data_IF_038093961240
#
_entry.id   IF_038093961240
#
_cell.length_a   1.000
_cell.length_b   1.000
_cell.length_c   1.000
_cell.angle_alpha   90.00
_cell.angle_beta   90.00
_cell.angle_gamma   90.00
#
_symmetry.space_group_name_H-M   'P 1'
#
loop_
_entity.id
_entity.type
_entity.pdbx_description
1 polymer ?
#
# COMPACT_ATOMS: atom_id res chain seq x y z
N UNK A 1 24.15 -15.93 4.77
CA UNK A 1 22.96 -14.94 4.47
C UNK A 1 23.03 -14.50 6.43
N UNK A 2 23.22 -13.46 6.49
CA UNK A 2 22.91 -12.66 7.95
C UNK A 2 21.29 -13.46 8.28
N UNK A 3 21.05 -13.56 9.91
CA UNK A 3 19.88 -14.34 10.23
C UNK A 3 18.86 -13.14 10.01
N UNK A 4 17.48 -13.38 9.46
CA UNK A 4 16.47 -12.25 9.36
C UNK A 4 16.30 -12.29 10.70
N UNK A 5 15.51 -11.18 11.50
CA UNK A 5 15.28 -10.58 12.77
C UNK A 5 13.84 -11.18 12.79
N UNK A 6 12.85 -12.03 14.07
CA UNK A 6 11.79 -12.24 13.96
C UNK A 6 10.47 -11.36 13.76
N UNK A 7 11.06 -9.97 13.90
CA UNK A 7 10.30 -9.27 13.27
C UNK A 7 9.79 -8.83 11.47
N UNK A 8 11.25 -9.36 11.19
CA UNK A 8 11.63 -8.97 9.75
C UNK A 8 10.56 -10.65 9.06
N UNK A 9 10.97 -12.15 9.52
CA UNK A 9 10.23 -12.65 9.20
C UNK A 9 8.31 -12.93 9.38
N UNK A 10 8.30 -12.28 10.20
CA UNK A 10 6.78 -12.04 10.85
C UNK A 10 6.04 -11.40 9.77
N UNK A 11 6.86 -9.87 9.48
CA UNK A 11 6.39 -9.30 8.38
C UNK A 11 6.21 -9.99 7.39
N UNK A 12 7.29 -10.42 6.61
CA UNK A 12 7.06 -11.22 5.04
C UNK A 12 5.85 -12.42 5.35
N UNK A 13 5.69 -13.02 6.57
CA UNK A 13 4.61 -14.18 6.63
C UNK A 13 3.25 -13.27 6.31
N UNK A 14 3.68 -12.06 6.82
CA UNK A 14 1.66 -11.58 6.84
C UNK A 14 1.60 -10.89 5.81
N UNK A 15 2.67 -10.19 4.84
CA UNK A 15 2.94 -9.73 3.14
C UNK A 15 2.61 -11.00 2.41
N UNK A 16 2.87 -12.39 2.54
CA UNK A 16 2.60 -13.23 2.03
C UNK A 16 0.99 -13.78 2.11
N UNK A 17 0.27 -13.75 3.53
CA UNK A 17 -1.50 -13.67 3.54
C UNK A 17 -1.94 -12.83 2.93
N UNK A 18 -1.32 -11.03 2.58
CA UNK A 18 -2.51 -10.78 2.18
C UNK A 18 -2.10 -11.02 0.69
N UNK A 19 -1.00 -11.26 0.21
CA UNK A 19 -0.85 -12.12 -1.05
C UNK A 19 -1.92 -12.63 -1.76
N UNK A 20 -2.43 -13.82 -0.91
CA UNK A 20 -3.13 -14.60 -1.40
C UNK A 20 -4.53 -14.01 -1.10
N UNK A 21 -4.90 -13.22 0.13
CA UNK A 21 -6.09 -12.34 0.07
C UNK A 21 -6.52 -11.36 -1.09
N UNK A 22 -5.26 -10.51 -1.26
CA UNK A 22 -5.49 -10.07 -2.97
C UNK A 22 -6.11 -10.47 -4.19
N UNK A 23 -5.66 -12.06 -4.28
CA UNK A 23 -5.59 -12.93 -4.93
C UNK A 23 -6.98 -13.68 -5.16
N UNK A 24 -7.78 -13.72 -4.22
CA UNK A 24 -9.29 -13.80 -3.39
C UNK A 24 -10.24 -13.23 -4.03
N UNK A 25 -9.83 -11.62 -3.57
CA UNK A 25 -10.46 -10.16 -4.13
C UNK A 25 -10.17 -10.22 -5.09
N UNK A 26 -9.05 -10.52 -5.74
CA UNK A 26 -9.49 -10.37 -7.80
C UNK A 26 -10.16 -11.28 -7.92
N UNK A 27 -10.73 -12.76 -7.81
CA UNK A 27 -10.88 -13.41 -8.50
C UNK A 27 -12.27 -13.16 -8.25
N UNK A 28 -12.63 -12.88 -6.67
CA UNK A 28 -14.35 -12.37 -6.97
C UNK A 28 -14.87 -11.41 -7.65
N UNK A 29 -14.00 -10.15 -8.30
CA UNK A 29 -13.76 -9.75 -9.27
C UNK A 29 -14.31 -9.79 -10.26
N UNK A 30 -13.22 -10.64 -10.89
CA UNK A 30 -13.33 -11.74 -12.48
C UNK A 30 -14.97 -12.10 -12.16
N UNK A 31 -14.94 -12.52 -11.17
CA UNK A 31 -16.50 -13.58 -11.31
C UNK A 31 -17.51 -12.65 -11.47
N UNK A 32 -17.63 -11.70 -10.07
CA UNK A 32 -18.39 -10.06 -10.80
C UNK A 32 -18.19 -9.49 -12.07
N UNK A 33 -17.49 -9.53 -12.60
CA UNK A 33 -16.98 -8.71 -13.83
C UNK A 33 -17.78 -9.60 -14.78
N UNK A 34 -17.76 -11.08 -15.17
CA UNK A 34 -18.27 -12.06 -15.46
C UNK A 34 -19.97 -12.16 -15.42
N UNK A 35 -20.55 -11.54 -13.80
CA UNK A 35 -22.02 -11.76 -14.33
C UNK A 35 -22.51 -10.49 -14.12
N UNK A 36 -21.62 -9.31 -14.71
CA UNK A 36 -21.99 -8.02 -14.77
C UNK A 36 -23.31 -8.34 -15.66
N UNK A 37 -24.47 -7.38 -14.94
CA UNK A 37 -25.58 -7.35 -15.97
C UNK A 37 -25.47 -5.35 -17.03
N UNK A 38 -24.77 -4.71 -16.29
CA UNK A 38 -24.61 -3.32 -16.73
C UNK A 38 -23.00 -2.91 -16.96
N UNK A 39 -23.00 -2.51 -17.69
CA UNK A 39 -22.01 -1.76 -18.15
C UNK A 39 -21.23 -0.86 -17.04
N UNK A 40 -21.99 -0.47 -16.38
CA UNK A 40 -21.19 0.28 -14.94
C UNK A 40 -20.60 -0.91 -13.81
N UNK A 41 -21.70 -1.37 -13.93
CA UNK A 41 -20.75 -2.88 -13.21
C UNK A 41 -19.77 -3.12 -13.44
N UNK A 42 -19.72 -3.71 -14.57
CA UNK A 42 -18.67 -4.43 -15.29
C UNK A 42 -17.59 -3.56 -15.04
N UNK A 43 -17.32 -1.92 -15.29
CA UNK A 43 -16.44 -1.55 -15.78
C UNK A 43 -15.36 -1.17 -13.82
N UNK A 44 -16.37 -1.14 -12.91
CA UNK A 44 -16.07 -1.18 -11.89
C UNK A 44 -15.39 -2.62 -11.03
N UNK A 45 -15.94 -3.41 -11.43
CA UNK A 45 -15.14 -4.74 -11.26
C UNK A 45 -13.64 -4.85 -12.12
N UNK A 46 -13.80 -4.82 -13.78
CA UNK A 46 -12.49 -4.42 -14.03
C UNK A 46 -11.54 -3.37 -13.58
N UNK A 47 -11.86 -2.34 -12.64
CA UNK A 47 -11.34 -1.48 -12.13
C UNK A 47 -10.70 -1.99 -10.73
N UNK A 48 -11.22 -2.81 -9.85
CA UNK A 48 -11.15 -3.74 -9.14
C UNK A 48 -10.34 -4.71 -9.38
N UNK A 49 -10.28 -5.01 -10.53
CA UNK A 49 -9.53 -5.87 -10.74
C UNK A 49 -8.22 -5.79 -11.26
N UNK A 50 -8.02 -4.32 -11.99
CA UNK A 50 -6.58 -3.81 -12.07
C UNK A 50 -5.85 -3.50 -10.86
N UNK A 51 -6.84 -2.71 -9.63
CA UNK A 51 -6.66 -2.62 -8.81
C UNK A 51 -6.04 -3.64 -7.64
N UNK A 52 -6.58 -4.81 -7.53
CA UNK A 52 -5.81 -5.78 -7.06
C UNK A 52 -4.34 -6.12 -7.63
N UNK A 53 -4.64 -6.46 -9.05
CA UNK A 53 -3.24 -6.56 -9.50
C UNK A 53 -1.88 -5.65 -9.41
N UNK A 54 -2.27 -4.25 -9.23
CA UNK A 54 -1.41 -3.44 -8.95
C UNK A 54 -0.60 -3.38 -7.32
N UNK A 55 -1.68 -3.91 -6.45
CA UNK A 55 -1.75 -4.02 -5.05
C UNK A 55 -0.60 -5.41 -4.64
N UNK A 56 -1.24 -6.33 -5.53
CA UNK A 56 -0.26 -7.98 -5.65
C UNK A 56 0.94 -7.40 -6.20
N UNK A 57 1.04 -6.90 -7.63
CA UNK A 57 2.80 -6.35 -7.89
C UNK A 57 3.65 -5.29 -6.89
N UNK A 58 2.61 -4.61 -6.02
CA UNK A 58 3.40 -3.37 -4.88
C UNK A 58 3.58 -4.41 -3.33
N UNK A 59 3.15 -5.79 -3.34
CA UNK A 59 3.36 -6.71 -2.01
C UNK A 59 4.90 -7.49 -2.75
N UNK A 60 4.50 -8.07 -3.86
CA UNK A 60 5.88 -8.93 -4.85
C UNK A 60 7.24 -8.35 -4.67
N UNK A 61 7.07 -6.83 -5.05
CA UNK A 61 8.23 -5.98 -4.94
C UNK A 61 8.74 -5.37 -3.68
N UNK A 62 7.98 -5.11 -2.62
CA UNK A 62 8.35 -5.18 -1.08
C UNK A 62 8.73 -6.06 -0.48
N UNK A 63 8.12 -7.51 -0.99
CA UNK A 63 8.95 -8.71 -0.57
C UNK A 63 9.92 -8.78 -0.81
N UNK A 64 10.05 -8.74 -2.12
CA UNK A 64 11.54 -9.73 -3.15
C UNK A 64 12.47 -8.16 -2.46
N UNK A 65 12.11 -7.06 -2.08
CA UNK A 65 13.12 -6.08 -1.18
C UNK A 65 13.67 -6.73 -0.34
N UNK A 66 12.82 -6.88 0.54
CA UNK A 66 12.91 -7.30 2.25
C UNK A 66 13.96 -8.83 1.76
N UNK A 67 13.60 -9.58 1.04
CA UNK A 67 14.07 -10.66 1.28
C UNK A 67 15.51 -10.86 0.75
N UNK A 68 16.05 -9.61 -0.02
CA UNK A 68 17.14 -9.42 -0.55
C UNK A 68 18.11 -8.52 0.62
N UNK A 69 17.54 -8.09 1.68
CA UNK A 69 18.05 -7.85 2.82
C UNK A 69 18.82 -6.08 2.13
N UNK A 70 17.77 -5.20 1.84
CA UNK A 70 17.98 -4.14 1.52
C UNK A 70 19.41 -3.93 0.85
N UNK A 71 19.96 -4.38 0.00
CA UNK A 71 20.73 -4.34 -0.61
C UNK A 71 20.59 -3.66 -1.67
N UNK A 72 21.83 -2.57 -2.06
CA UNK A 72 21.83 -1.60 -3.17
C UNK A 72 21.51 -2.00 -4.67
N UNK A 73 21.27 -3.10 -4.77
CA UNK A 73 21.16 -4.18 -6.12
C UNK A 73 19.59 -3.81 -6.02
N UNK A 74 19.01 -4.43 -4.85
CA UNK A 74 17.53 -4.54 -4.73
C UNK A 74 16.63 -3.40 -4.80
N UNK A 75 17.43 -2.02 -4.76
CA UNK A 75 16.94 -0.53 -4.67
C UNK A 75 15.78 -0.25 -5.83
N UNK A 76 16.21 -1.24 -7.13
CA UNK A 76 14.95 -1.09 -7.94
C UNK A 76 13.73 -1.66 -7.87
N UNK A 77 13.81 -2.53 -6.80
CA UNK A 77 12.19 -3.23 -6.43
C UNK A 77 12.13 -2.40 -5.20
N UNK A 78 12.46 -1.18 -4.35
CA UNK A 78 11.89 -0.54 -3.19
C UNK A 78 11.52 0.44 -4.28
N UNK A 79 11.93 1.29 -5.18
CA UNK A 79 11.63 2.54 -5.71
C UNK A 79 10.27 1.64 -6.45
N UNK A 80 10.28 0.75 -7.24
CA UNK A 80 8.92 0.22 -7.90
C UNK A 80 7.79 -0.36 -7.02
N UNK A 81 8.39 -0.53 -5.78
CA UNK A 81 6.92 -1.02 -4.66
C UNK A 81 6.77 0.42 -4.14
N UNK A 82 7.19 1.46 -3.78
CA UNK A 82 7.08 3.03 -3.64
C UNK A 82 6.38 3.47 -4.73
N UNK A 83 6.17 3.17 -6.37
CA UNK A 83 5.62 3.80 -7.01
C UNK A 83 4.24 3.20 -7.57
N UNK A 84 3.86 1.54 -7.09
CA UNK A 84 2.86 1.15 -7.45
C UNK A 84 2.05 1.80 -6.42
N UNK A 85 2.55 1.77 -4.95
CA UNK A 85 2.40 1.98 -3.89
C UNK A 85 1.03 3.50 -4.30
N UNK A 86 1.78 4.37 -4.64
CA UNK A 86 1.40 5.42 -5.38
C UNK A 86 0.07 4.95 -6.24
N UNK A 87 0.17 4.24 -7.26
CA UNK A 87 -0.62 3.56 -8.14
C UNK A 87 -1.87 2.90 -7.95
N UNK A 88 -1.72 2.21 -6.31
CA UNK A 88 -3.06 2.02 -5.33
C UNK A 88 -3.36 3.18 -5.24
N UNK A 89 -2.95 4.25 -4.63
CA UNK A 89 -3.62 5.14 -4.17
C UNK A 89 -4.40 6.17 -5.19
N UNK A 90 -3.83 6.01 -6.24
CA UNK A 90 -4.46 6.87 -7.73
C UNK A 90 -6.03 5.93 -7.99
N UNK A 91 -5.59 5.13 -7.66
CA UNK A 91 -6.35 3.83 -8.31
C UNK A 91 -7.76 3.63 -7.33
N UNK A 92 -7.18 3.95 -5.88
CA UNK A 92 -8.45 3.46 -4.66
C UNK A 92 -9.64 5.05 -4.86
N UNK A 93 -8.48 5.86 -5.48
CA UNK A 93 -9.50 7.06 -5.32
C UNK A 93 -10.29 6.95 -6.67
N UNK A 94 -9.70 6.56 -7.52
CA UNK A 94 -10.83 6.43 -8.87
C UNK A 94 -12.00 5.65 -8.51
N UNK A 95 -11.85 4.74 -8.01
CA UNK A 95 -12.74 3.58 -7.34
C UNK A 95 -13.77 4.91 -6.42
N UNK A 96 -13.19 4.84 -5.64
CA UNK A 96 -14.09 5.65 -4.21
C UNK A 96 -14.79 7.36 -4.95
N UNK A 97 -14.70 7.32 -6.16
CA UNK A 97 -14.73 8.80 -6.38
C UNK A 97 -16.28 8.82 -7.82
N UNK A 98 -15.44 7.10 -8.53
CA UNK A 98 -16.65 7.13 -9.60
C UNK A 98 -17.51 6.15 -9.49
N UNK A 99 -17.30 5.11 -8.72
CA UNK A 99 -18.29 3.45 -8.42
C UNK A 99 -18.84 3.71 -7.39
N UNK A 100 -18.67 4.12 -6.25
CA UNK A 100 -19.29 3.93 -5.17
C UNK A 100 -20.02 5.62 -4.78
N UNK A 101 -20.84 5.56 -3.89
CA UNK A 101 -21.69 6.62 -3.58
C UNK A 101 -20.75 8.12 -2.53
N UNK A 102 -20.70 8.85 -3.35
CA UNK A 102 -19.65 10.45 -2.78
C UNK A 102 -20.11 10.68 -2.16
N UNK A 103 -19.90 10.63 -0.53
CA UNK A 103 -19.65 11.47 0.63
C UNK A 103 -18.85 12.66 0.94
N UNK A 104 -19.43 13.45 2.11
CA UNK A 104 -18.20 14.05 2.21
C UNK A 104 -16.73 13.23 3.57
N UNK A 105 -17.48 12.29 3.42
CA UNK A 105 -15.84 11.64 4.43
C UNK A 105 -15.23 10.97 3.34
N UNK A 106 -16.05 9.86 2.39
CA UNK A 106 -15.38 9.94 1.42
C UNK A 106 -14.50 10.27 0.11
N UNK A 107 -14.54 12.08 0.69
CA UNK A 107 -13.96 13.28 -0.14
C UNK A 107 -12.83 13.40 0.34
N UNK A 108 -12.94 13.39 1.74
CA UNK A 108 -11.62 13.76 2.79
C UNK A 108 -10.64 12.35 2.71
N UNK A 109 -11.12 11.01 2.57
CA UNK A 109 -10.11 9.96 2.45
C UNK A 109 -9.27 10.18 0.89
N UNK A 110 -10.22 10.48 0.19
CA UNK A 110 -9.32 10.52 -1.25
C UNK A 110 -8.41 11.66 -1.33
N UNK A 111 -8.53 12.78 -0.46
CA UNK A 111 -7.40 13.84 0.09
C UNK A 111 -6.31 13.27 0.39
N UNK A 112 -6.48 12.22 1.68
CA UNK A 112 -5.60 11.75 2.49
C UNK A 112 -4.86 10.60 1.68
N UNK A 113 -5.91 9.82 0.42
CA UNK A 113 -4.76 9.28 -0.48
C UNK A 113 -4.10 10.26 -1.16
N UNK A 114 -4.07 10.92 -1.68
CA UNK A 114 -3.56 11.83 -2.59
C UNK A 114 -2.48 12.89 -1.95
N UNK A 115 -2.82 13.17 -0.72
CA UNK A 115 -0.99 13.42 0.06
C UNK A 115 -0.50 12.12 0.27
N UNK A 116 -0.67 11.34 0.90
CA UNK A 116 -0.06 9.42 1.16
C UNK A 116 0.84 9.47 -0.92
N UNK A 117 -0.20 9.47 -1.42
CA UNK A 117 1.00 9.52 -3.04
C UNK A 117 1.65 10.38 -3.11
N UNK A 118 1.71 12.01 -2.47
CA UNK A 118 2.79 12.88 -3.01
C UNK A 118 3.94 12.19 -1.76
N UNK A 119 3.27 12.22 -0.21
CA UNK A 119 4.65 11.35 -0.06
C UNK A 119 5.29 10.37 -0.02
N UNK A 120 5.04 9.18 -0.86
CA UNK A 120 5.37 8.71 -1.52
C UNK A 120 6.14 8.79 -2.67
N UNK A 121 5.62 9.79 -3.72
CA UNK A 121 6.27 9.71 -4.65
C UNK A 121 7.81 11.27 -4.30
N UNK A 122 7.37 11.69 -3.04
CA UNK A 122 8.87 11.93 -2.43
C UNK A 122 10.01 10.86 -1.80
N UNK A 123 9.09 10.28 -1.30
CA UNK A 123 10.61 9.05 -1.25
C UNK A 123 10.99 7.97 -2.36
N UNK A 124 10.13 8.12 -3.44
CA UNK A 124 10.67 7.35 -5.06
C UNK A 124 11.68 8.50 -5.31
N UNK A 125 11.71 9.59 -5.59
CA UNK A 125 11.85 10.82 -6.14
C UNK A 125 13.25 11.74 -5.64
N UNK A 126 12.72 11.85 -4.53
CA UNK A 126 13.52 12.61 -3.68
C UNK A 126 14.52 12.40 -3.23
N UNK A 127 15.39 13.58 -3.91
CA UNK A 127 17.02 13.57 -3.45
C UNK A 127 17.18 12.75 -1.90
N UNK A 128 17.85 12.42 -1.45
CA UNK A 128 18.54 11.49 -0.21
C UNK A 128 18.08 13.10 1.28
N UNK A 129 16.76 12.62 1.61
CA UNK A 129 16.16 13.55 2.60
C UNK A 129 17.24 13.45 3.73
N UNK A 130 17.79 12.28 4.11
CA UNK A 130 18.67 11.97 5.45
C UNK A 130 17.37 11.30 6.14
N UNK A 131 18.08 10.55 7.55
CA UNK A 131 17.62 9.87 8.51
C UNK A 131 16.19 10.73 9.03
N UNK A 132 16.53 11.71 9.53
CA UNK A 132 15.15 12.29 10.52
C UNK A 132 14.06 12.53 9.29
N UNK A 133 14.05 13.51 8.17
CA UNK A 133 13.02 13.26 7.75
C UNK A 133 12.24 12.49 6.83
N UNK A 134 13.53 11.35 6.64
CA UNK A 134 12.73 10.23 5.60
C UNK A 134 11.63 9.50 7.20
N UNK A 135 12.34 9.92 8.79
CA UNK A 135 11.10 8.73 9.75
C UNK A 135 10.17 10.07 9.67
N UNK A 136 10.15 11.48 10.11
CA UNK A 136 8.91 11.56 9.90
C UNK A 136 7.98 12.01 8.63
N UNK A 137 8.36 11.60 7.45
CA UNK A 137 7.01 11.08 6.12
C UNK A 137 6.50 9.79 6.67
N UNK A 138 7.48 9.01 6.93
CA UNK A 138 7.09 8.13 7.54
C UNK A 138 5.62 7.85 8.56
N UNK A 139 6.46 8.34 9.29
CA UNK A 139 4.87 8.58 10.49
C UNK A 139 4.15 9.56 9.75
N UNK A 140 4.03 10.49 9.05
CA UNK A 140 3.20 11.17 8.26
C UNK A 140 2.26 10.06 7.53
N UNK A 141 2.82 9.44 6.90
CA UNK A 141 2.40 8.52 6.10
C UNK A 141 1.32 7.01 6.52
N UNK A 142 1.79 6.74 7.63
CA UNK A 142 1.49 6.08 8.68
C UNK A 142 -0.12 6.64 9.67
N UNK A 143 -0.08 7.99 9.73
CA UNK A 143 -0.90 8.80 10.44
C UNK A 143 -2.03 8.86 9.42
N UNK A 144 -1.93 9.06 7.81
CA UNK A 144 -2.83 9.11 7.19
C UNK A 144 -3.39 7.96 6.56
N UNK A 145 -2.75 6.92 7.19
CA UNK A 145 -3.51 5.55 6.98
C UNK A 145 -4.32 5.02 8.13
N UNK A 146 -3.95 5.85 9.49
CA UNK A 146 -4.63 5.44 10.36
C UNK A 146 -6.23 6.27 10.04
N UNK A 147 -5.77 7.73 10.07
CA UNK A 147 -6.66 8.61 9.80
C UNK A 147 -7.78 7.62 8.72
N UNK A 148 -7.40 7.23 7.39
CA UNK A 148 -7.84 6.90 6.68
C UNK A 148 -8.97 5.96 6.73
N UNK A 149 -8.69 4.85 7.60
CA UNK A 149 -9.23 3.92 8.39
C UNK A 149 -10.29 4.12 9.44
N UNK A 150 -9.84 5.30 10.22
CA UNK A 150 -11.30 5.45 11.04
C UNK A 150 -12.22 6.64 10.61
N UNK A 151 -11.90 7.27 9.51
CA UNK A 151 -12.80 7.64 8.43
C UNK A 151 -13.56 6.80 7.92
N UNK A 152 -13.27 5.55 7.50
CA UNK A 152 -13.87 4.67 6.15
C UNK A 152 -15.01 3.96 7.19
N UNK A 153 -14.49 3.65 8.65
CA UNK A 153 -15.22 3.02 9.23
C UNK A 153 -16.36 3.70 10.15
N UNK A 154 -16.07 4.67 9.92
CA UNK A 154 -17.34 6.07 10.05
C UNK A 154 -18.18 6.49 9.28
N UNK A 155 -17.75 5.95 7.85
CA UNK A 155 -18.32 5.79 6.41
C UNK A 155 -19.18 4.58 6.78
N UNK A 156 -18.78 3.95 6.83
CA UNK A 156 -19.41 2.40 6.94
C UNK A 156 -20.76 2.19 7.75
N UNK A 157 -20.58 2.98 8.77
CA UNK A 157 -21.78 3.10 10.08
C UNK A 157 -22.53 3.66 9.31
N UNK A 158 -22.14 5.22 9.13
CA UNK A 158 -23.15 5.90 8.68
C UNK A 158 -24.03 5.50 7.28
N UNK A 159 -23.44 5.16 6.58
CA UNK A 159 -23.92 4.85 4.87
C UNK A 159 -23.92 3.40 4.39
N UNK A 160 -23.77 2.47 5.31
CA UNK A 160 -23.57 1.39 4.69
C UNK A 160 -22.76 0.87 3.54
N UNK A 161 -21.47 1.25 3.76
CA UNK A 161 -20.38 1.58 2.78
C UNK A 161 -19.39 0.13 3.21
N UNK A 162 -19.03 -0.92 2.08
CA UNK A 162 -18.39 -1.56 2.18
C UNK A 162 -16.93 -1.73 2.27
N UNK A 163 -16.47 -1.99 3.61
CA UNK A 163 -15.35 -1.86 3.97
C UNK A 163 -14.34 -2.78 3.37
N UNK A 164 -13.67 -3.04 2.81
CA UNK A 164 -12.54 -3.68 2.84
C UNK A 164 -11.66 -4.18 4.12
N UNK A 165 -11.93 -4.50 5.12
CA UNK A 165 -10.68 -4.70 6.29
C UNK A 165 -9.66 -5.28 5.53
N UNK A 166 -9.47 -5.97 4.76
CA UNK A 166 -8.58 -6.68 3.83
C UNK A 166 -7.40 -5.66 3.11
N UNK A 167 -8.21 -4.29 2.55
CA UNK A 167 -7.56 -3.19 2.17
C UNK A 167 -6.63 -2.59 3.47
N UNK A 168 -7.10 -1.93 4.09
CA UNK A 168 -6.79 -1.58 5.55
C UNK A 168 -5.15 -2.38 6.22
N UNK A 169 -5.22 -3.40 5.90
CA UNK A 169 -4.15 -4.70 6.45
C UNK A 169 -3.28 -4.35 5.35
N UNK A 170 -3.84 -4.62 4.05
CA UNK A 170 -2.59 -4.53 3.36
C UNK A 170 -1.62 -3.28 3.29
N UNK A 171 -2.39 -1.91 3.30
CA UNK A 171 -1.73 -0.61 3.42
C UNK A 171 -1.11 -0.41 4.47
N UNK A 172 -1.36 -0.64 5.88
CA UNK A 172 -0.54 -1.17 7.15
C UNK A 172 0.66 -1.71 6.94
N UNK A 173 0.45 -2.77 5.83
CA UNK A 173 1.87 -3.64 5.84
C UNK A 173 2.67 -3.08 4.56
N UNK A 174 1.72 -2.22 3.81
CA UNK A 174 3.10 -1.75 3.01
C UNK A 174 3.61 -0.28 3.82
N UNK A 175 3.00 0.32 4.62
CA UNK A 175 3.83 1.01 5.56
C UNK A 175 4.54 0.41 6.08
N UNK A 176 4.61 -0.69 6.88
CA UNK A 176 5.50 -1.64 7.31
C UNK A 176 6.39 -1.72 6.20
N UNK A 177 6.66 -2.15 5.47
CA UNK A 177 7.66 -2.24 4.47
C UNK A 177 8.68 -1.10 4.65
N UNK A 178 7.83 0.33 4.04
CA UNK A 178 9.01 1.56 4.47
C UNK A 178 9.67 1.67 5.58
N UNK A 179 8.86 1.56 6.73
CA UNK A 179 9.54 1.46 7.88
C UNK A 179 10.71 0.61 8.13
N UNK A 180 10.36 -0.58 7.71
CA UNK A 180 11.81 -1.49 7.68
C UNK A 180 12.46 -1.38 6.87
N UNK A 181 12.39 -0.51 5.50
CA UNK A 181 12.97 -0.22 4.79
C UNK A 181 14.06 1.12 5.28
N UNK A 182 13.32 2.12 5.79
CA UNK A 182 14.21 3.36 6.39
C UNK A 182 15.26 2.62 7.18
N UNK A 183 15.01 1.72 8.40
CA UNK A 183 15.58 1.34 9.27
C UNK A 183 16.72 0.72 8.73
N UNK A 184 16.33 -0.26 7.86
CA UNK A 184 17.08 -1.01 6.81
C UNK A 184 18.75 -0.01 6.28
N UNK A 185 17.81 1.07 5.70
CA UNK A 185 18.93 2.48 5.00
C UNK A 185 19.33 3.26 5.83
N UNK A 186 18.98 3.36 7.01
CA UNK A 186 19.71 4.22 8.26
C UNK A 186 20.43 3.52 8.86
N UNK A 187 19.83 2.76 10.01
CA UNK A 187 20.22 1.82 11.33
C UNK A 187 21.03 1.03 11.11
N UNK A 188 20.70 0.04 10.02
CA UNK A 188 21.88 -0.86 9.94
C UNK A 188 22.92 -1.03 8.99
N UNK A 189 22.85 0.23 8.04
CA UNK A 189 23.97 0.71 7.08
C UNK A 189 24.75 1.26 7.91
N UNK A 190 24.76 2.60 9.43
CA UNK A 190 25.19 2.65 9.82
C UNK A 190 26.19 1.70 10.97
N UNK A 191 25.29 0.70 10.81
CA UNK A 191 25.70 -0.33 12.11
C UNK A 191 26.69 -1.52 11.22
N UNK A 192 26.32 -0.92 10.00
CA UNK A 192 27.03 -2.35 8.91
C UNK A 192 28.80 -1.82 8.64
N UNK A 193 29.03 -0.35 9.13
CA UNK A 193 30.65 0.37 8.50
C UNK A 193 30.55 0.43 7.35
N UNK A 194 30.34 1.73 6.73
CA UNK A 194 31.05 1.84 5.22
C UNK A 194 31.98 0.49 4.63
N UNK A 195 31.57 -0.71 3.77
CA UNK A 195 32.58 -0.83 3.05
C UNK A 195 31.53 -0.59 1.27
#
# INVERSE_FOLDING_TARGET
MPKKSPVTIFHLIVMFIMMFGTVGGAVNFIIGAAGSETTAALFSNITNIVLMAVILSMLIMGAIYIIKDYSKQAAVFYKAFLFLHVGVCVLSIIVNLFFYTVTPLMVVICILYAIKAADLLLLVFGKNLGSKKTWILFYVILGLDVASLILSVMNMVNVGFDFSFTGYVTALIADGTIGLSVKGKYENKEARGSR
#
